data_IF_520028288488
#
_entry.id   IF_520028288488
#
_cell.length_a   1.000
_cell.length_b   1.000
_cell.length_c   1.000
_cell.angle_alpha   90.00
_cell.angle_beta   90.00
_cell.angle_gamma   90.00
#
_symmetry.space_group_name_H-M   'P 1'
#
loop_
_entity.id
_entity.type
_entity.pdbx_description
1 polymer ?
#
# COMPACT_ATOMS: atom_id res chain seq x y z
N UNK A 1 -25.00 -47.41 34.86
CA UNK A 1 -25.60 -46.54 33.96
C UNK A 1 -25.77 -47.05 32.38
N UNK A 2 -26.62 -47.35 31.85
CA UNK A 2 -26.99 -47.37 30.66
C UNK A 2 -27.21 -45.71 29.93
N UNK A 3 -26.47 -45.07 29.16
CA UNK A 3 -26.88 -44.04 28.32
C UNK A 3 -27.29 -44.41 27.08
N UNK A 4 -28.74 -44.25 26.65
CA UNK A 4 -29.81 -44.47 25.77
C UNK A 4 -29.81 -43.76 24.56
N UNK A 5 -28.71 -43.46 23.65
CA UNK A 5 -28.89 -42.36 22.62
C UNK A 5 -29.49 -42.89 21.47
N UNK A 6 -30.40 -42.46 20.91
CA UNK A 6 -31.41 -42.30 19.66
C UNK A 6 -30.38 -41.44 18.45
N UNK A 7 -30.45 -42.30 17.43
CA UNK A 7 -29.13 -41.71 16.29
C UNK A 7 -30.40 -41.47 15.11
N UNK A 8 -30.36 -39.96 14.61
CA UNK A 8 -31.34 -39.81 13.37
C UNK A 8 -30.34 -38.67 12.68
N UNK A 9 -29.88 -39.33 12.01
CA UNK A 9 -28.39 -38.78 10.86
C UNK A 9 -27.40 -38.21 11.74
N UNK A 10 -27.16 -36.54 11.63
CA UNK A 10 -25.58 -36.21 11.89
C UNK A 10 -26.16 -35.91 13.35
N UNK A 11 -27.10 -35.77 14.38
CA UNK A 11 -27.03 -35.82 15.27
C UNK A 11 -27.66 -37.23 15.92
N UNK A 12 -27.23 -36.60 17.46
CA UNK A 12 -27.66 -37.84 19.37
C UNK A 12 -28.12 -37.10 19.80
N UNK A 13 -29.07 -37.96 19.90
CA UNK A 13 -30.55 -37.35 21.63
C UNK A 13 -30.45 -38.13 22.62
N UNK A 14 -29.43 -37.65 24.24
CA UNK A 14 -29.56 -38.50 25.22
C UNK A 14 -30.86 -37.82 25.60
N UNK A 15 -31.69 -39.00 25.82
CA UNK A 15 -33.14 -38.97 26.34
C UNK A 15 -33.53 -38.96 27.63
N UNK A 16 -32.40 -39.10 28.41
CA UNK A 16 -32.48 -38.98 29.78
C UNK A 16 -32.37 -37.24 30.16
N UNK A 17 -31.31 -36.63 29.20
CA UNK A 17 -31.26 -35.24 29.57
C UNK A 17 -31.67 -34.59 28.50
N UNK A 18 -32.65 -34.91 27.45
CA UNK A 18 -32.88 -34.30 26.15
C UNK A 18 -32.20 -33.16 25.49
N UNK A 19 -30.77 -33.65 25.58
CA UNK A 19 -30.05 -32.94 25.10
C UNK A 19 -29.83 -33.26 23.42
N UNK A 20 -29.87 -32.83 22.58
CA UNK A 20 -29.24 -33.07 21.39
C UNK A 20 -28.09 -32.40 20.88
N UNK A 21 -27.09 -33.09 20.52
CA UNK A 21 -25.70 -32.69 20.19
C UNK A 21 -25.35 -33.67 18.55
N UNK A 22 -25.31 -32.56 18.34
CA UNK A 22 -24.94 -32.91 16.00
C UNK A 22 -23.62 -32.77 16.40
N UNK A 23 -23.23 -33.97 14.92
CA UNK A 23 -21.86 -33.12 14.55
C UNK A 23 -21.45 -32.05 13.93
N UNK A 24 -20.39 -31.33 14.47
CA UNK A 24 -20.24 -29.97 13.28
C UNK A 24 -20.32 -30.60 11.82
N UNK A 25 -20.41 -29.38 11.47
CA UNK A 25 -20.21 -29.38 9.67
C UNK A 25 -19.79 -27.71 9.39
N UNK A 26 -18.39 -27.85 8.78
CA UNK A 26 -17.46 -27.12 8.59
C UNK A 26 -18.16 -26.49 6.86
N UNK A 27 -18.74 -25.27 7.35
CA UNK A 27 -19.17 -24.44 5.58
C UNK A 27 -18.03 -24.23 4.63
N UNK A 28 -17.31 -22.76 5.41
CA UNK A 28 -16.11 -22.36 4.95
C UNK A 28 -15.19 -21.81 6.09
N UNK A 29 -14.09 -21.50 5.38
CA UNK A 29 -13.04 -20.70 6.34
C UNK A 29 -12.72 -19.29 5.30
N UNK A 30 -12.63 -18.21 6.11
CA UNK A 30 -11.73 -16.67 5.69
C UNK A 30 -11.17 -16.20 6.40
N UNK A 31 -9.92 -15.70 6.21
CA UNK A 31 -9.84 -15.81 4.57
C UNK A 31 -9.13 -16.75 4.28
N UNK A 32 -8.77 -17.04 2.69
CA UNK A 32 -8.78 -18.48 2.33
C UNK A 32 -7.15 -18.70 2.03
N UNK A 33 -5.82 -17.60 3.04
CA UNK A 33 -4.96 -17.68 2.44
C UNK A 33 -4.28 -16.22 3.72
N UNK A 34 -3.02 -16.49 4.00
CA UNK A 34 -2.29 -15.85 4.99
C UNK A 34 -1.01 -16.65 4.92
N UNK A 35 0.45 -15.52 6.00
CA UNK A 35 1.43 -15.81 6.08
C UNK A 35 1.88 -16.73 7.36
N UNK A 36 2.89 -17.66 6.38
CA UNK A 36 3.23 -19.01 6.82
C UNK A 36 3.64 -18.98 8.60
N UNK A 37 3.99 -17.71 8.65
CA UNK A 37 4.49 -17.35 10.38
C UNK A 37 3.01 -17.40 11.15
N UNK A 38 1.66 -17.39 10.60
CA UNK A 38 0.96 -17.84 11.24
C UNK A 38 0.15 -16.30 11.71
N UNK A 39 -0.74 -16.04 13.03
CA UNK A 39 -1.18 -15.21 13.56
C UNK A 39 -2.23 -14.41 12.37
N UNK A 40 -2.74 -15.16 11.37
CA UNK A 40 -4.27 -14.58 10.57
C UNK A 40 -5.47 -15.16 11.39
N UNK A 41 -6.47 -14.33 11.60
CA UNK A 41 -7.54 -14.75 12.76
C UNK A 41 -8.27 -15.24 11.18
N UNK A 42 -8.65 -16.34 11.29
CA UNK A 42 -9.69 -17.10 10.71
C UNK A 42 -11.08 -17.29 11.30
N UNK A 43 -11.85 -17.02 10.40
CA UNK A 43 -13.58 -16.94 10.45
C UNK A 43 -13.97 -18.10 10.15
N UNK A 44 -14.41 -19.06 10.56
CA UNK A 44 -15.04 -20.45 10.92
C UNK A 44 -16.59 -20.39 10.81
N UNK A 45 -17.06 -20.97 9.39
CA UNK A 45 -18.60 -21.02 9.08
C UNK A 45 -19.08 -22.31 9.32
N UNK A 46 -20.21 -22.92 9.73
CA UNK A 46 -20.68 -23.54 9.79
C UNK A 46 -21.99 -24.08 10.10
N UNK A 47 -22.52 -25.38 10.56
CA UNK A 47 -23.59 -25.61 11.62
C UNK A 47 -23.17 -26.58 12.29
N UNK A 48 -23.81 -26.63 13.55
CA UNK A 48 -23.52 -27.62 14.75
C UNK A 48 -22.02 -27.59 15.39
N UNK A 49 -21.23 -26.11 14.83
CA UNK A 49 -20.43 -25.96 15.78
C UNK A 49 -19.82 -25.07 16.53
N UNK A 50 -20.12 -26.04 17.91
CA UNK A 50 -19.96 -25.77 19.38
C UNK A 50 -21.18 -24.57 19.93
N UNK A 51 -21.28 -24.71 21.44
CA UNK A 51 -21.80 -24.37 22.07
C UNK A 51 -20.87 -23.28 23.07
N UNK A 52 -21.04 -22.05 23.05
CA UNK A 52 -20.08 -21.47 24.31
C UNK A 52 -19.50 -21.71 25.32
N UNK A 53 -20.17 -23.13 25.93
CA UNK A 53 -19.31 -24.11 26.70
C UNK A 53 -19.27 -25.05 26.83
N UNK A 54 -18.52 -25.15 25.03
CA UNK A 54 -17.79 -26.21 24.83
C UNK A 54 -16.31 -26.15 24.30
N UNK A 55 -15.13 -26.90 25.57
CA UNK A 55 -14.08 -27.12 24.65
C UNK A 55 -13.81 -27.12 23.15
N UNK A 56 -13.18 -26.17 22.37
CA UNK A 56 -13.43 -26.38 20.76
C UNK A 56 -12.10 -26.26 20.35
N UNK A 57 -11.70 -27.72 19.50
CA UNK A 57 -10.28 -27.64 18.89
C UNK A 57 -10.05 -27.60 17.64
N UNK A 58 -9.87 -26.39 17.09
CA UNK A 58 -9.71 -26.18 15.71
C UNK A 58 -8.40 -26.21 14.64
N UNK A 59 -7.89 -27.01 14.27
CA UNK A 59 -6.34 -27.42 13.78
C UNK A 59 -6.67 -27.44 12.17
N UNK A 60 -5.77 -26.76 11.54
CA UNK A 60 -6.13 -26.56 9.82
C UNK A 60 -4.97 -26.57 9.48
N UNK A 61 -4.92 -27.91 8.16
CA UNK A 61 -3.62 -29.17 7.96
C UNK A 61 -2.48 -29.42 9.03
N UNK A 62 -3.12 -30.00 10.26
CA UNK A 62 -1.88 -30.10 11.49
C UNK A 62 -1.46 -29.23 12.06
N UNK A 63 -1.90 -27.33 12.24
CA UNK A 63 -1.30 -26.13 12.60
C UNK A 63 -2.83 -25.96 13.52
N UNK A 64 -2.12 -26.02 14.56
CA UNK A 64 -3.05 -25.70 15.91
C UNK A 64 -3.43 -24.08 15.86
N UNK A 65 -4.96 -23.93 15.82
CA UNK A 65 -5.47 -22.42 15.83
C UNK A 65 -5.29 -22.11 17.62
N UNK A 66 -5.07 -20.96 18.04
CA UNK A 66 -5.13 -20.21 19.32
C UNK A 66 -6.34 -19.43 19.39
N UNK A 67 -6.96 -19.21 20.32
CA UNK A 67 -8.13 -18.00 20.89
C UNK A 67 -9.30 -18.20 20.12
N UNK A 68 -9.60 -19.42 19.76
CA UNK A 68 -10.79 -20.05 19.54
C UNK A 68 -12.07 -19.49 20.38
N UNK A 69 -12.86 -18.32 19.71
CA UNK A 69 -14.02 -18.12 20.25
C UNK A 69 -14.98 -18.01 19.20
N UNK A 70 -16.36 -18.80 19.67
CA UNK A 70 -17.64 -18.93 18.99
C UNK A 70 -18.42 -17.21 19.25
N UNK A 71 -18.17 -16.68 17.64
CA UNK A 71 -18.95 -15.60 17.99
C UNK A 71 -20.44 -15.82 17.23
N UNK A 72 -21.07 -16.57 16.90
CA UNK A 72 -22.23 -16.99 16.76
C UNK A 72 -22.46 -18.37 17.68
N UNK A 73 -24.03 -19.13 18.33
CA UNK A 73 -23.54 -20.56 18.54
C UNK A 73 -24.04 -20.99 17.74
N UNK A 74 -23.27 -22.10 17.55
CA UNK A 74 -24.05 -23.25 16.63
C UNK A 74 -23.06 -22.91 14.95
N UNK A 75 -22.67 -21.95 14.74
CA UNK A 75 -22.71 -21.64 13.23
C UNK A 75 -21.37 -20.63 13.15
N UNK A 76 -21.05 -19.44 14.13
CA UNK A 76 -19.40 -19.20 13.56
C UNK A 76 -18.62 -19.06 14.70
N UNK A 77 -17.68 -19.41 14.31
CA UNK A 77 -16.45 -19.48 15.36
C UNK A 77 -15.04 -18.31 14.85
N UNK A 78 -14.17 -17.98 15.39
CA UNK A 78 -12.99 -16.91 15.03
C UNK A 78 -11.64 -17.68 15.85
N UNK A 79 -10.55 -17.79 15.48
CA UNK A 79 -9.39 -18.39 15.67
C UNK A 79 -8.37 -18.00 15.27
N UNK A 80 -7.43 -17.82 15.58
CA UNK A 80 -5.70 -17.17 15.31
C UNK A 80 -5.28 -17.93 15.04
N UNK A 81 -4.55 -18.70 13.59
CA UNK A 81 -3.47 -19.68 13.18
C UNK A 81 -2.35 -19.95 13.68
N UNK A 82 -1.65 -20.44 14.17
CA UNK A 82 -0.63 -21.06 14.35
C UNK A 82 0.53 -20.77 13.09
N UNK A 83 1.49 -21.18 13.51
CA UNK A 83 2.63 -20.96 12.05
C UNK A 83 3.04 -22.11 11.71
N UNK A 84 2.26 -22.08 10.01
CA UNK A 84 2.96 -23.20 9.21
C UNK A 84 3.97 -23.64 9.08
N UNK A 85 4.70 -24.85 8.51
CA UNK A 85 5.35 -25.52 8.56
C UNK A 85 5.97 -25.71 7.02
N UNK A 86 5.14 -25.51 6.36
CA UNK A 86 5.49 -25.35 4.43
C UNK A 86 4.55 -24.50 4.15
N UNK A 87 4.71 -23.91 2.53
CA UNK A 87 3.85 -23.31 1.57
C UNK A 87 2.85 -24.62 1.01
N UNK A 88 2.10 -25.36 1.86
CA UNK A 88 1.12 -26.32 1.37
C UNK A 88 -0.22 -25.58 0.28
N UNK A 89 -0.24 -25.50 -1.06
CA UNK A 89 -1.62 -25.42 -1.86
C UNK A 89 -2.34 -26.60 -1.94
N UNK A 90 -2.25 -27.57 -1.17
CA UNK A 90 -2.70 -29.04 -1.41
C UNK A 90 -4.41 -28.54 -0.41
N UNK A 91 -5.10 -29.42 -1.18
CA UNK A 91 -6.53 -29.28 0.22
C UNK A 91 -5.89 -29.96 1.44
N UNK A 92 -6.77 -28.77 2.32
CA UNK A 92 -6.29 -28.51 3.58
C UNK A 92 -7.68 -28.84 4.69
N UNK A 93 -7.19 -29.91 5.45
CA UNK A 93 -8.31 -30.52 6.27
C UNK A 93 -8.41 -28.87 7.53
N UNK A 94 -9.23 -28.93 8.24
CA UNK A 94 -9.73 -28.57 9.51
C UNK A 94 -10.64 -29.12 9.74
N UNK A 95 -10.09 -29.55 11.02
CA UNK A 95 -10.64 -30.07 12.23
C UNK A 95 -11.21 -29.55 13.30
N UNK A 96 -12.42 -29.47 13.40
CA UNK A 96 -13.10 -28.87 14.73
C UNK A 96 -13.69 -30.18 15.73
N UNK A 97 -12.93 -29.90 16.76
CA UNK A 97 -13.17 -30.99 17.97
C UNK A 97 -14.47 -30.04 19.16
N UNK A 98 -15.53 -30.58 18.93
CA UNK A 98 -16.55 -29.80 19.64
C UNK A 98 -17.62 -31.05 20.37
N UNK A 99 -17.37 -31.29 21.66
CA UNK A 99 -17.77 -31.98 22.87
C UNK A 99 -17.64 -33.88 22.17
N UNK A 100 -16.58 -33.89 21.61
CA UNK A 100 -15.88 -35.36 21.46
C UNK A 100 -16.39 -35.60 19.94
N UNK A 101 -17.18 -34.71 19.39
CA UNK A 101 -17.18 -34.67 18.20
C UNK A 101 -16.59 -34.37 16.92
N UNK A 102 -15.94 -34.48 15.86
CA UNK A 102 -15.23 -34.07 15.07
C UNK A 102 -16.23 -33.67 13.55
N UNK A 103 -15.80 -32.93 12.85
CA UNK A 103 -16.24 -32.80 11.49
C UNK A 103 -14.54 -32.18 10.87
N UNK A 104 -14.46 -33.44 9.87
CA UNK A 104 -13.17 -32.86 8.98
C UNK A 104 -13.70 -32.55 7.28
N UNK A 105 -13.56 -30.82 7.09
CA UNK A 105 -14.06 -30.86 5.71
C UNK A 105 -12.31 -30.31 4.68
N UNK A 106 -12.37 -30.78 3.69
CA UNK A 106 -11.68 -30.35 2.74
C UNK A 106 -12.26 -28.88 2.37
N UNK A 107 -11.81 -28.14 2.98
CA UNK A 107 -11.49 -26.70 2.47
C UNK A 107 -10.34 -26.00 1.96
N UNK A 108 -9.71 -24.70 2.02
CA UNK A 108 -8.56 -24.60 1.24
C UNK A 108 -8.08 -23.44 2.20
N UNK A 109 -7.25 -23.72 2.80
CA UNK A 109 -6.14 -21.98 3.71
C UNK A 109 -5.14 -21.88 3.08
N UNK A 110 -4.44 -20.86 2.13
CA UNK A 110 -3.12 -21.48 1.70
C UNK A 110 -1.78 -20.53 2.14
N UNK A 111 -0.84 -21.27 2.90
CA UNK A 111 0.10 -20.76 3.88
C UNK A 111 1.36 -20.03 2.93
N UNK A 112 1.09 -18.62 2.62
CA UNK A 112 2.15 -18.17 1.80
C UNK A 112 2.96 -17.98 2.23
N UNK A 113 4.37 -17.32 1.02
CA UNK A 113 5.32 -16.98 2.16
C UNK A 113 5.69 -15.35 1.31
N UNK A 114 5.74 -14.39 1.67
CA UNK A 114 5.58 -13.08 1.71
C UNK A 114 7.42 -12.90 1.43
N UNK A 115 7.74 -12.54 0.17
CA UNK A 115 9.41 -11.95 -0.55
C UNK A 115 9.72 -10.86 -0.86
N UNK A 116 11.09 -9.54 -0.71
CA UNK A 116 11.15 -8.44 -1.52
C UNK A 116 12.21 -9.38 -2.19
N UNK A 117 11.72 -8.46 -3.78
CA UNK A 117 13.02 -8.93 -4.88
C UNK A 117 13.73 -8.15 -5.19
N UNK A 118 13.16 -6.58 -5.08
CA UNK A 118 13.90 -5.08 -5.35
C UNK A 118 13.61 -3.77 -4.61
N UNK A 119 14.18 -3.06 -4.70
CA UNK A 119 13.40 -2.03 -4.47
C UNK A 119 14.13 -0.71 -5.43
N UNK A 120 13.42 0.49 -5.92
CA UNK A 120 14.21 1.14 -6.34
C UNK A 120 13.04 2.64 -6.54
N UNK A 121 14.25 3.92 -6.33
CA UNK A 121 15.62 4.03 -6.46
C UNK A 121 16.17 3.90 -5.52
N UNK A 122 17.64 3.44 -5.94
CA UNK A 122 19.31 3.13 -5.05
C UNK A 122 19.24 4.46 -4.20
N UNK A 123 19.16 5.61 -3.92
CA UNK A 123 19.45 6.91 -3.90
C UNK A 123 18.04 7.57 -3.29
N UNK A 124 18.27 9.00 -2.56
CA UNK A 124 17.80 9.64 -2.05
C UNK A 124 17.53 11.01 -1.77
N UNK A 125 17.43 12.06 -1.01
CA UNK A 125 17.99 13.12 -0.41
C UNK A 125 17.74 12.93 0.78
N UNK A 126 18.89 13.59 1.75
CA UNK A 126 18.86 13.58 3.04
C UNK A 126 17.69 13.76 3.97
N UNK A 127 16.99 15.55 3.42
CA UNK A 127 15.68 15.56 3.82
C UNK A 127 14.59 14.37 3.66
N UNK A 128 14.51 13.60 3.00
CA UNK A 128 13.94 12.45 2.62
C UNK A 128 12.67 12.86 1.67
N UNK A 129 11.59 12.35 2.29
CA UNK A 129 10.89 12.51 1.00
C UNK A 129 10.29 11.77 -0.46
N UNK A 130 11.78 10.71 -0.63
CA UNK A 130 12.26 10.27 -1.38
C UNK A 130 10.69 8.52 -2.16
N UNK A 131 10.24 8.83 -3.18
CA UNK A 131 9.30 7.65 -3.35
C UNK A 131 9.83 6.03 -3.56
N UNK A 132 10.04 5.48 -2.71
CA UNK A 132 10.45 4.12 -3.17
C UNK A 132 9.77 3.30 -3.38
N UNK A 133 9.55 2.55 -4.50
CA UNK A 133 9.29 1.30 -4.93
C UNK A 133 9.88 -0.25 -4.64
N UNK A 134 8.63 -0.96 -3.72
CA UNK A 134 9.27 -2.41 -3.68
C UNK A 134 9.08 -3.38 -4.40
N UNK A 135 9.42 -3.67 -4.82
CA UNK A 135 8.76 -5.30 -6.02
C UNK A 135 9.20 -7.24 -5.35
N UNK A 136 8.07 -7.65 -4.89
CA UNK A 136 7.70 -9.01 -3.89
C UNK A 136 6.94 -9.98 -4.36
N UNK A 137 6.08 -10.60 -4.08
CA UNK A 137 5.69 -11.39 -3.63
C UNK A 137 4.86 -11.86 -2.57
N UNK A 138 3.32 -11.56 -2.62
CA UNK A 138 2.85 -11.92 -1.32
C UNK A 138 2.98 -11.01 -0.18
N UNK A 139 3.22 -10.09 -0.79
CA UNK A 139 3.34 -8.75 0.32
C UNK A 139 1.96 -7.94 0.58
N UNK A 140 1.20 -8.31 0.11
CA UNK A 140 -0.51 -8.15 0.81
C UNK A 140 -1.50 -9.26 1.36
N UNK A 141 -1.98 -9.39 2.25
CA UNK A 141 -2.67 -10.64 3.14
C UNK A 141 -3.91 -9.98 2.93
N UNK A 142 -5.41 -10.58 2.78
CA UNK A 142 -6.92 -10.49 3.95
C UNK A 142 -6.49 -10.12 4.92
N UNK A 143 -7.02 -9.02 5.69
CA UNK A 143 -6.39 -8.26 7.20
C UNK A 143 -6.22 -6.90 6.87
N UNK A 144 -5.73 -6.74 7.91
CA UNK A 144 -4.89 -4.79 8.83
C UNK A 144 -4.02 -4.39 7.60
N UNK A 145 -3.26 -5.72 7.31
CA UNK A 145 -1.86 -4.94 6.31
C UNK A 145 -1.10 -3.99 6.80
N UNK A 146 -0.93 -4.14 8.25
CA UNK A 146 -0.03 -2.82 9.03
C UNK A 146 1.45 -3.10 8.12
N UNK A 147 2.29 -1.98 7.79
CA UNK A 147 3.53 -2.01 7.26
C UNK A 147 4.33 -1.26 8.00
N UNK A 148 5.21 -1.67 8.41
CA UNK A 148 6.39 -0.91 9.04
C UNK A 148 7.69 -1.11 8.14
N UNK A 149 8.49 -0.08 7.33
CA UNK A 149 9.27 -0.13 6.31
C UNK A 149 10.28 0.31 6.86
N UNK A 150 11.56 0.00 6.91
CA UNK A 150 12.35 0.69 7.09
C UNK A 150 13.82 0.04 6.20
N UNK A 151 14.54 1.58 6.32
CA UNK A 151 15.67 1.33 5.99
C UNK A 151 16.89 1.06 6.67
N UNK A 152 18.29 0.35 7.18
CA UNK A 152 18.66 0.18 8.05
C UNK A 152 20.13 0.13 7.79
N UNK A 153 21.45 0.18 8.51
CA UNK A 153 22.33 0.10 8.52
C UNK A 153 22.74 -0.47 9.96
N UNK A 154 23.88 -0.97 10.57
CA UNK A 154 24.57 -1.38 11.47
C UNK A 154 24.28 -0.31 12.94
N UNK A 155 24.44 1.15 12.82
CA UNK A 155 23.60 2.16 13.71
C UNK A 155 21.76 2.43 13.55
N UNK A 156 21.42 2.72 12.43
CA UNK A 156 19.85 2.87 13.20
C UNK A 156 19.47 2.71 11.51
N UNK A 157 18.09 3.25 11.89
CA UNK A 157 16.90 2.59 11.07
C UNK A 157 16.52 3.88 10.59
N UNK A 158 15.96 4.70 9.29
CA UNK A 158 14.89 5.34 9.36
C UNK A 158 13.85 4.76 8.41
N UNK A 159 12.66 4.99 8.89
CA UNK A 159 11.34 4.47 8.51
C UNK A 159 11.32 5.14 7.05
N UNK A 160 10.26 4.63 6.41
CA UNK A 160 9.37 4.78 5.05
C UNK A 160 8.25 4.77 4.90
N UNK A 161 7.60 5.90 4.99
CA UNK A 161 6.00 5.48 5.42
C UNK A 161 5.11 5.07 3.93
N UNK A 162 4.40 4.02 4.51
CA UNK A 162 3.51 3.36 2.83
C UNK A 162 2.52 4.29 2.86
N UNK A 163 2.63 4.29 1.45
CA UNK A 163 1.54 5.09 0.34
C UNK A 163 0.42 4.06 0.47
N UNK A 164 -0.76 4.10 1.20
CA UNK A 164 -2.44 3.34 1.64
C UNK A 164 -2.63 2.82 0.20
N UNK A 165 -2.94 3.77 -1.12
CA UNK A 165 -3.80 3.25 -1.51
C UNK A 165 -2.86 3.03 -3.42
N UNK A 166 -1.70 2.42 -3.10
CA UNK A 166 -0.23 2.13 -4.13
C UNK A 166 -0.01 0.65 -3.61
N UNK A 167 -0.42 -0.11 -2.65
CA UNK A 167 -0.31 -1.35 -1.50
C UNK A 167 -0.75 -2.77 -2.71
N UNK A 168 0.21 -3.65 -2.91
CA UNK A 168 -0.56 -4.39 -3.86
C UNK A 168 0.47 -5.74 -3.36
N UNK A 169 0.04 -7.56 -3.45
CA UNK A 169 0.60 -8.43 -3.40
C UNK A 169 1.95 -8.15 -4.08
N UNK A 170 2.29 -7.96 -5.19
CA UNK A 170 3.81 -7.34 -5.73
C UNK A 170 4.47 -6.43 -5.00
N UNK A 171 3.74 -4.99 -4.80
CA UNK A 171 4.45 -3.84 -5.14
C UNK A 171 4.32 -3.05 -3.89
N UNK A 172 4.83 -2.63 -3.22
CA UNK A 172 4.56 -1.49 -1.72
C UNK A 172 5.55 -0.31 -2.45
N UNK A 173 4.53 0.72 -2.15
CA UNK A 173 5.31 2.13 -2.25
C UNK A 173 5.29 2.71 -0.81
N UNK A 174 6.66 3.58 -0.81
CA UNK A 174 6.58 4.36 0.47
C UNK A 174 7.64 5.60 0.29
N UNK A 175 7.59 6.59 0.84
CA UNK A 175 8.40 7.99 1.32
C UNK A 175 9.09 7.86 2.12
N UNK A 176 10.26 8.18 2.01
CA UNK A 176 11.36 7.74 2.43
C UNK A 176 11.57 8.61 3.85
N UNK A 177 11.56 8.39 5.43
CA UNK A 177 12.08 9.20 6.46
C UNK A 177 13.09 10.39 6.29
N UNK A 178 13.65 10.82 7.00
CA UNK A 178 14.68 12.02 6.48
C UNK A 178 15.74 11.58 7.38
N UNK A 179 16.88 11.33 7.19
CA UNK A 179 17.67 10.93 7.41
C UNK A 179 18.81 11.60 8.26
N UNK A 180 18.52 13.32 8.00
CA UNK A 180 19.42 14.39 8.44
C UNK A 180 20.96 14.53 7.96
N UNK A 181 21.55 13.29 7.51
CA UNK A 181 22.68 13.67 7.00
C UNK A 181 23.24 12.54 6.14
N UNK A 182 24.26 12.63 5.14
CA UNK A 182 24.37 11.78 4.35
C UNK A 182 25.11 10.30 4.65
N UNK A 183 24.45 9.36 4.15
CA UNK A 183 24.59 8.13 5.28
C UNK A 183 23.89 6.78 4.00
N UNK A 184 24.69 5.91 4.06
CA UNK A 184 24.47 4.28 3.07
C UNK A 184 23.51 3.64 4.21
N UNK A 185 22.44 3.04 3.81
CA UNK A 185 21.59 2.11 4.56
C UNK A 185 21.70 0.84 3.87
N UNK A 186 22.35 -0.44 4.21
CA UNK A 186 22.18 -1.74 3.57
C UNK A 186 21.72 -2.90 3.75
N UNK A 187 20.17 -2.33 3.86
CA UNK A 187 19.47 -3.56 4.58
C UNK A 187 18.05 -2.86 4.41
N UNK A 188 17.23 -3.19 3.60
CA UNK A 188 15.94 -2.92 3.77
C UNK A 188 14.58 -3.83 4.53
N UNK A 189 14.02 -3.06 6.04
CA UNK A 189 13.00 -4.34 6.48
C UNK A 189 11.99 -4.28 6.58
N UNK A 190 11.22 -5.01 6.65
CA UNK A 190 9.67 -4.65 6.17
C UNK A 190 9.26 -5.60 7.32
N UNK A 191 7.91 -4.88 7.78
CA UNK A 191 7.57 -5.62 8.99
C UNK A 191 5.73 -5.87 8.85
N UNK A 192 5.14 -7.09 8.41
CA UNK A 192 3.85 -7.11 8.09
C UNK A 192 3.19 -7.78 9.28
N UNK A 193 2.20 -6.65 9.55
CA UNK A 193 1.24 -6.80 10.92
C UNK A 193 1.75 -7.37 12.42
N UNK A 194 3.30 -6.82 12.42
CA UNK A 194 4.00 -7.09 13.69
C UNK A 194 4.38 -8.72 13.57
N UNK A 195 4.35 -9.60 12.38
CA UNK A 195 4.59 -10.93 12.55
C UNK A 195 5.17 -11.32 11.61
N UNK A 196 5.25 -10.87 9.83
CA UNK A 196 5.77 -11.83 9.41
C UNK A 196 7.44 -10.16 9.11
N UNK A 197 8.33 -10.45 9.16
CA UNK A 197 9.43 -9.93 8.85
C UNK A 197 10.36 -10.17 7.98
N UNK A 198 9.95 -9.19 6.96
CA UNK A 198 11.10 -9.39 5.23
C UNK A 198 11.90 -8.58 5.80
N UNK A 199 13.49 -9.02 4.74
CA UNK A 199 14.58 -8.11 4.71
C UNK A 199 15.37 -8.38 3.37
N UNK A 200 15.54 -7.51 2.84
CA UNK A 200 16.67 -7.58 1.24
C UNK A 200 17.89 -6.57 1.54
N UNK A 201 18.70 -7.38 1.43
CA UNK A 201 20.15 -6.99 1.38
C UNK A 201 20.51 -6.26 0.49
N UNK A 202 20.61 -4.39 0.36
CA UNK A 202 20.23 -3.58 -0.60
C UNK A 202 20.85 -2.26 -0.17
N UNK A 203 21.81 -1.43 -0.89
CA UNK A 203 21.86 -0.21 -0.69
C UNK A 203 20.87 0.88 -1.18
N UNK A 204 20.51 2.04 0.25
CA UNK A 204 19.81 3.03 -0.29
C UNK A 204 21.19 4.09 0.33
N UNK A 205 21.42 4.65 -0.42
CA UNK A 205 22.22 6.45 -0.34
C UNK A 205 21.27 7.13 0.09
N UNK A 206 21.38 7.89 0.78
CA UNK A 206 21.43 9.01 1.05
C UNK A 206 22.44 10.38 0.35
N UNK A 207 21.91 11.48 0.00
CA UNK A 207 22.73 11.97 -0.34
C UNK A 207 22.26 13.72 -0.35
N UNK A 208 23.31 14.44 -0.59
CA UNK A 208 22.75 15.83 0.61
C UNK A 208 21.75 16.73 -0.87
N UNK A 209 20.96 17.75 -0.23
CA UNK A 209 19.81 18.28 -0.61
C UNK A 209 20.32 19.23 -1.62
N UNK A 210 19.32 19.24 -2.72
CA UNK A 210 19.88 20.19 -3.74
C UNK A 210 20.21 21.83 -3.37
N UNK A 211 21.11 22.18 -4.20
CA UNK A 211 21.35 23.30 -3.81
C UNK A 211 21.03 24.73 -4.81
N UNK A 212 20.37 25.92 -4.73
CA UNK A 212 20.09 26.60 -5.57
C UNK A 212 20.44 28.03 -5.54
N UNK A 213 20.78 28.41 -6.99
CA UNK A 213 21.26 29.74 -7.19
C UNK A 213 19.97 30.54 -7.36
N UNK A 214 19.85 31.50 -6.26
CA UNK A 214 19.20 32.70 -5.70
C UNK A 214 19.10 33.57 -7.30
N UNK A 215 17.56 33.44 -7.57
CA UNK A 215 17.59 34.46 -8.84
C UNK A 215 16.72 35.25 -8.05
N UNK A 216 16.78 36.20 -7.08
CA UNK A 216 15.84 37.30 -6.86
C UNK A 216 14.83 38.27 -7.38
N UNK A 217 14.64 37.80 -9.07
CA UNK A 217 13.46 38.03 -9.37
C UNK A 217 12.03 37.29 -9.34
N UNK A 218 10.93 37.93 -8.81
CA UNK A 218 9.73 37.48 -9.04
C UNK A 218 8.87 36.70 -10.24
N UNK A 219 9.13 35.57 -10.13
CA UNK A 219 8.23 34.66 -11.76
C UNK A 219 7.02 35.70 -12.29
N UNK A 220 6.92 36.14 -13.31
CA UNK A 220 5.62 36.15 -13.80
C UNK A 220 4.81 34.90 -14.58
N UNK A 221 3.25 34.69 -14.74
CA UNK A 221 2.24 33.89 -15.11
C UNK A 221 1.10 33.62 -14.97
N UNK A 222 0.66 33.48 -15.99
CA UNK A 222 -0.93 33.73 -16.01
C UNK A 222 -1.86 33.46 -15.50
N UNK A 223 -2.98 33.31 -15.03
CA UNK A 223 -3.48 33.36 -14.11
C UNK A 223 -4.11 32.01 -14.13
N UNK A 224 -4.39 31.40 -15.33
CA UNK A 224 -4.73 30.02 -15.40
C UNK A 224 -3.67 28.98 -15.36
N UNK A 225 -2.52 29.22 -14.82
CA UNK A 225 -1.38 28.37 -14.80
C UNK A 225 -0.85 28.09 -15.99
N UNK A 226 0.19 27.31 -16.07
CA UNK A 226 0.92 26.51 -17.18
C UNK A 226 1.84 27.36 -17.54
N UNK A 227 2.46 28.34 -16.91
CA UNK A 227 3.43 29.29 -17.44
C UNK A 227 4.55 28.35 -17.19
N UNK A 228 5.66 27.94 -17.99
CA UNK A 228 7.18 27.54 -17.72
C UNK A 228 7.67 28.49 -16.90
N UNK A 229 8.81 27.55 -15.48
CA UNK A 229 9.76 28.94 -14.78
C UNK A 229 10.78 27.65 -14.98
N UNK A 230 12.27 27.91 -14.98
CA UNK A 230 13.25 27.58 -14.43
C UNK A 230 14.10 27.56 -13.45
N UNK A 231 14.22 26.35 -12.53
CA UNK A 231 14.53 26.33 -11.51
C UNK A 231 16.80 26.08 -11.74
N UNK A 232 17.66 26.57 -11.29
CA UNK A 232 18.93 26.53 -11.19
C UNK A 232 19.66 26.34 -9.89
N UNK A 233 20.58 24.99 -10.28
CA UNK A 233 20.85 24.47 -9.42
C UNK A 233 22.04 23.35 -8.59
N UNK A 234 22.01 22.59 -8.37
CA UNK A 234 23.26 21.28 -8.22
C UNK A 234 21.84 20.33 -7.68
N UNK A 235 22.71 19.16 -7.65
CA UNK A 235 21.71 17.92 -7.01
C UNK A 235 20.56 17.50 -7.57
N UNK A 236 20.29 18.15 -9.06
CA UNK A 236 18.63 17.22 -8.99
C UNK A 236 18.87 16.14 -9.49
N UNK A 237 20.04 15.34 -9.83
CA UNK A 237 19.86 13.92 -10.39
C UNK A 237 19.71 13.03 -8.40
N UNK A 238 19.79 13.56 -7.39
CA UNK A 238 19.65 13.15 -6.31
C UNK A 238 18.50 12.85 -5.72
N UNK A 239 17.66 13.53 -6.52
CA UNK A 239 15.79 14.04 -6.21
C UNK A 239 15.21 12.44 -7.10
N UNK A 240 14.49 12.00 -6.72
CA UNK A 240 13.62 11.40 -6.76
C UNK A 240 12.57 11.45 -7.99
N UNK A 241 11.72 12.90 -8.21
CA UNK A 241 10.73 13.34 -8.21
C UNK A 241 10.60 15.06 -7.79
N UNK A 242 10.52 15.79 -9.05
CA UNK A 242 10.52 17.09 -8.91
C UNK A 242 8.91 18.15 -9.26
N UNK A 243 8.09 17.95 -8.13
CA UNK A 243 7.07 18.60 -8.56
C UNK A 243 6.35 19.84 -7.58
N UNK A 244 5.40 20.11 -8.27
CA UNK A 244 5.38 21.89 -7.94
C UNK A 244 3.34 21.23 -7.10
N UNK A 245 3.61 22.05 -5.95
CA UNK A 245 2.19 22.11 -5.13
C UNK A 245 1.10 22.73 -6.68
N UNK A 246 -0.11 21.77 -6.47
CA UNK A 246 -1.10 22.01 -7.51
C UNK A 246 -0.82 21.72 -8.79
N UNK A 247 0.42 21.01 -9.05
CA UNK A 247 0.15 20.43 -10.45
C UNK A 247 0.70 18.96 -10.31
N UNK A 248 -0.12 17.82 -11.73
CA UNK A 248 -0.11 16.25 -11.03
C UNK A 248 1.19 15.70 -12.06
N UNK A 249 1.37 16.67 -12.94
CA UNK A 249 2.89 16.52 -13.64
C UNK A 249 3.89 17.32 -12.91
N UNK A 250 4.89 16.18 -13.09
CA UNK A 250 6.05 16.44 -12.58
C UNK A 250 7.16 17.31 -13.24
N UNK A 251 7.83 18.27 -12.79
CA UNK A 251 9.22 19.21 -13.81
C UNK A 251 9.81 18.16 -14.73
N UNK A 252 10.19 18.64 -15.53
CA UNK A 252 10.58 18.06 -16.55
C UNK A 252 12.64 18.64 -16.11
N UNK A 253 13.56 17.76 -16.15
CA UNK A 253 14.58 17.78 -15.33
C UNK A 253 15.06 17.24 -15.96
N UNK A 254 16.47 18.32 -17.20
CA UNK A 254 16.91 17.70 -18.21
C UNK A 254 18.62 16.93 -17.73
N UNK A 255 19.03 18.13 -16.74
CA UNK A 255 19.98 17.13 -16.09
C UNK A 255 20.56 17.97 -14.57
N UNK A 256 21.38 17.64 -14.19
CA UNK A 256 21.67 17.95 -12.41
C UNK A 256 21.34 19.15 -12.18
N UNK A 257 21.42 20.10 -12.94
CA UNK A 257 22.06 21.60 -12.98
C UNK A 257 20.42 22.40 -12.93
N UNK A 258 19.40 21.64 -13.81
CA UNK A 258 18.10 22.68 -14.99
C UNK A 258 16.88 21.64 -14.62
N UNK A 259 15.67 22.34 -13.85
CA UNK A 259 14.36 21.84 -13.66
C UNK A 259 13.74 22.51 -14.04
N UNK A 260 12.81 22.23 -15.57
CA UNK A 260 11.46 22.93 -16.06
C UNK A 260 10.23 22.57 -14.87
N UNK A 261 9.57 23.96 -14.70
CA UNK A 261 8.21 23.42 -14.21
C UNK A 261 7.34 24.15 -15.19
N UNK A 262 5.80 23.90 -14.38
CA UNK A 262 4.81 24.98 -14.90
C UNK A 262 4.06 25.35 -13.55
N UNK A 263 3.64 26.55 -13.57
CA UNK A 263 3.30 27.32 -12.76
C UNK A 263 2.00 26.68 -12.53
N UNK A 264 1.07 26.70 -10.96
CA UNK A 264 -0.07 26.38 -11.10
C UNK A 264 -1.00 27.49 -11.18
N UNK A 265 -2.54 27.14 -11.27
CA UNK A 265 -3.37 28.12 -11.15
C UNK A 265 -3.57 29.40 -10.25
N UNK A 266 -3.72 30.73 -10.32
CA UNK A 266 -3.71 31.31 -9.58
C UNK A 266 -4.94 31.39 -8.33
N UNK A 267 -5.03 30.94 -7.39
CA UNK A 267 -5.58 31.39 -6.39
C UNK A 267 -6.79 32.09 -6.07
N UNK A 268 -8.44 31.74 -6.60
CA UNK A 268 -8.97 32.52 -6.36
C UNK A 268 -9.23 33.60 -5.35
N UNK A 269 -9.83 34.57 -5.48
CA UNK A 269 -9.61 35.50 -4.02
C UNK A 269 -8.51 35.96 -3.47
N UNK A 270 -7.22 35.57 -3.56
CA UNK A 270 -5.94 35.73 -3.38
C UNK A 270 -5.11 36.82 -4.11
N UNK A 271 -4.34 37.43 -3.40
CA UNK A 271 -3.32 38.15 -4.07
C UNK A 271 -2.74 37.78 -5.31
N UNK A 272 -2.54 38.58 -6.44
CA UNK A 272 -1.85 38.30 -7.23
C UNK A 272 -0.12 38.13 -7.59
N UNK A 273 0.61 38.17 -6.27
CA UNK A 273 1.80 37.96 -5.67
C UNK A 273 1.22 36.45 -4.32
N UNK A 274 1.32 35.47 -5.52
CA UNK A 274 1.52 34.17 -4.45
C UNK A 274 2.76 33.26 -4.54
N UNK A 275 3.25 32.51 -3.43
CA UNK A 275 3.94 31.75 -2.82
C UNK A 275 3.96 30.31 -3.34
N UNK A 276 4.74 29.69 -4.12
CA UNK A 276 4.41 28.31 -4.51
C UNK A 276 5.19 27.34 -4.32
N UNK A 277 5.28 26.32 -3.43
CA UNK A 277 6.26 25.85 -3.36
C UNK A 277 6.67 24.43 -4.36
N UNK A 278 7.90 24.34 -4.29
CA UNK A 278 8.34 23.01 -5.54
C UNK A 278 9.13 22.16 -4.61
N UNK A 279 8.68 21.06 -5.00
CA UNK A 279 9.10 19.44 -4.17
C UNK A 279 10.26 18.72 -4.83
N UNK A 280 11.45 19.15 -3.56
CA UNK A 280 12.65 18.26 -4.03
C UNK A 280 12.58 17.16 -3.36
N UNK A 281 11.50 15.64 -3.73
CA UNK A 281 11.25 14.88 -2.74
C UNK A 281 10.45 15.48 -1.07
N UNK A 282 11.09 15.53 -0.09
CA UNK A 282 11.37 15.97 1.26
C UNK A 282 11.67 17.32 1.72
N UNK A 283 12.77 17.70 0.60
CA UNK A 283 13.18 19.18 0.36
C UNK A 283 12.08 20.19 0.17
N UNK A 284 11.68 21.36 0.45
CA UNK A 284 10.73 22.31 0.27
C UNK A 284 11.63 23.80 -0.47
N UNK A 285 11.20 24.38 -1.80
CA UNK A 285 12.12 25.30 -2.29
C UNK A 285 10.40 26.87 -2.39
N UNK A 286 10.22 27.57 -1.32
CA UNK A 286 9.45 28.92 -2.19
C UNK A 286 9.61 29.42 -3.17
N UNK A 287 9.02 29.64 -4.36
CA UNK A 287 8.83 30.35 -5.53
C UNK A 287 7.72 31.26 -5.24
N UNK A 288 8.25 32.99 -5.48
CA UNK A 288 7.29 34.06 -5.63
C UNK A 288 6.55 34.16 -6.56
N UNK A 289 5.44 33.92 -7.32
CA UNK A 289 4.77 34.08 -8.84
C UNK A 289 4.36 34.91 -8.66
N UNK A 290 3.82 36.31 -9.40
CA UNK A 290 3.59 37.41 -9.95
C UNK A 290 2.17 36.76 -10.88
N UNK A 291 0.93 36.67 -10.49
CA UNK A 291 -0.16 36.88 -11.50
C UNK A 291 -0.49 37.52 -12.67
N UNK A 292 -0.68 37.43 -13.79
CA UNK A 292 -1.10 38.89 -14.40
C UNK A 292 -2.14 38.62 -15.05
N UNK A 293 -3.05 39.38 -15.99
CA UNK A 293 -4.37 38.39 -16.54
C UNK A 293 -4.25 37.50 -17.93
N UNK A 294 -5.14 36.68 -18.08
CA UNK A 294 -4.61 35.95 -19.35
C UNK A 294 -5.31 36.74 -20.32
N UNK A 295 -4.55 36.26 -21.71
CA UNK A 295 -5.05 36.75 -23.08
C UNK A 295 -6.83 36.75 -23.09
N UNK A 296 -6.99 37.81 -23.72
CA UNK A 296 -8.45 37.88 -24.10
C UNK A 296 -8.28 37.46 -25.63
N UNK A 297 -8.89 36.51 -25.64
CA UNK A 297 -9.24 36.11 -27.42
C UNK A 297 -10.56 36.72 -28.02
N UNK A 298 -10.80 37.78 -29.09
CA UNK A 298 -12.36 37.88 -29.81
C UNK A 298 -12.49 36.74 -30.67
N UNK A 299 -13.70 36.51 -31.01
CA UNK A 299 -14.06 35.79 -31.95
C UNK A 299 -13.86 36.56 -33.83
N UNK A 300 -13.27 35.93 -34.17
CA UNK A 300 -13.23 36.18 -35.47
C UNK A 300 -15.04 36.00 -36.45
N UNK A 301 -15.43 37.31 -36.36
CA UNK A 301 -17.01 37.67 -36.69
C UNK A 301 -16.31 37.80 -38.29
N UNK A 302 -15.49 37.83 -39.32
CA UNK A 302 -15.41 37.84 -40.61
C UNK A 302 -15.82 36.81 -41.40
N UNK A 303 -17.04 36.81 -42.53
CA UNK A 303 -17.16 36.42 -43.75
C UNK A 303 -15.88 35.58 -44.19
N UNK A 304 -15.89 34.42 -44.22
CA UNK A 304 -14.06 33.96 -45.03
C UNK A 304 -14.88 33.93 -46.44
N UNK A 305 -14.83 35.35 -47.55
CA UNK A 305 -14.79 35.56 -48.87
C UNK A 305 -13.84 34.12 -49.65
N UNK A 306 -13.81 33.26 -49.95
CA UNK A 306 -13.14 32.71 -51.36
C UNK A 306 -13.14 33.33 -52.10
N UNK A 307 -11.84 34.64 -52.11
CA UNK A 307 -12.12 34.99 -53.72
C UNK A 307 -11.29 33.80 -54.77
N UNK A 308 -11.97 33.53 -55.48
CA UNK A 308 -11.60 32.60 -57.06
C UNK A 308 -11.08 32.79 -57.70
N UNK A 309 -10.47 34.33 -57.56
CA UNK A 309 -9.87 35.11 -58.49
C UNK A 309 -8.30 35.25 -58.45
N UNK A 310 -7.71 34.56 -57.96
CA UNK A 310 -6.05 34.84 -58.15
C UNK A 310 -5.90 33.44 -59.28
N UNK A 311 -6.26 33.85 -60.75
CA UNK A 311 -5.35 32.92 -61.36
C UNK A 311 -3.57 33.69 -60.87
N UNK A 312 -3.46 32.33 -61.40
CA UNK A 312 -1.52 32.45 -60.74
C UNK A 312 -1.28 32.41 -62.43
N UNK A 313 -0.84 33.74 -62.78
CA UNK A 313 -0.44 34.46 -64.12
C UNK A 313 0.93 34.19 -63.99
N UNK A 314 1.77 32.80 -64.91
CA UNK A 314 2.99 32.85 -64.70
C UNK A 314 3.22 33.39 -65.93
N UNK A 315 4.30 34.22 -66.16
CA UNK A 315 4.95 34.88 -67.25
C UNK A 315 6.20 35.32 -66.88
#
# INVERSE_FOLDING_TARGET
>A
MLTVTAQNGDCSVDLKTSVVTCMPKIDTVHPSSGPVNGGTLLTITGKYIGNVTDSIYVDVSGVRCHNVTVITPETNLTCVIGKGSTTQTNGIFISVNANNFSDTKATYFGFKEAMISEFSPKKGVVSGGTTVVIEGSELEFEGQNRYNISFCNIYTCIQCSAIQNTLSSKSIICKTGQSGEVQNMTKLQIVIDDLTVLALNGRFQYLPDPSFKISNESQKAMQSGGTEFTIRGEGFENVGEITVDRIEKPCNVPDDTVAVCETPPKIQDQSNDQTVHVHFDGFILPINIVYVEDPTFERFSGVLEYDQESSIQIK
#
